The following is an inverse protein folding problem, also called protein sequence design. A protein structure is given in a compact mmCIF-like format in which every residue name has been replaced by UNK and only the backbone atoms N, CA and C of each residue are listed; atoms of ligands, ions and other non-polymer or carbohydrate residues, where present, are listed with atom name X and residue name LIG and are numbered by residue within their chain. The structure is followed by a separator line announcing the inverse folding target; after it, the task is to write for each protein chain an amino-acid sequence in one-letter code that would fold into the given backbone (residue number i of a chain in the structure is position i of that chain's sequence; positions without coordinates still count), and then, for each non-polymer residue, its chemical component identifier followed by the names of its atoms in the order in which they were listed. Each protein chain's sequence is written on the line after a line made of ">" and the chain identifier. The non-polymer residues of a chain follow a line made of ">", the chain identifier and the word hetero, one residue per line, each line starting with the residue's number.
data_IF_326579480391
#
_entry.id   IF_326579480391
#
_cell.length_a   1.000
_cell.length_b   1.000
_cell.length_c   1.000
_cell.angle_alpha   90.00
_cell.angle_beta   90.00
_cell.angle_gamma   90.00
#
_symmetry.space_group_name_H-M   'P 1'
#
loop_
_entity.id
_entity.type
_entity.pdbx_description
1 polymer ?
#
# COMPACT_ATOMS: atom_id res chain seq x y z
N UNK A 1 6.82 -18.92 2.93
CA UNK A 1 5.01 -18.58 2.69
C UNK A 1 4.37 -20.19 2.12
N UNK A 2 4.41 -20.86 1.37
CA UNK A 2 3.47 -22.24 1.20
C UNK A 2 4.02 -23.50 2.98
N UNK A 3 5.30 -23.39 2.93
CA UNK A 3 5.94 -24.49 3.83
C UNK A 3 5.62 -23.62 5.17
N UNK A 4 5.05 -22.48 5.18
CA UNK A 4 5.06 -21.59 6.68
C UNK A 4 3.16 -21.73 6.71
N UNK A 5 2.42 -22.29 5.62
CA UNK A 5 1.05 -22.36 6.09
C UNK A 5 0.41 -20.59 5.96
N UNK A 6 1.32 -19.53 5.56
CA UNK A 6 1.03 -17.98 5.45
C UNK A 6 0.11 -17.70 3.97
N UNK A 7 0.12 -18.82 3.02
CA UNK A 7 -0.50 -18.79 1.96
C UNK A 7 -0.43 -20.47 1.48
N UNK A 8 -1.91 -20.55 1.25
CA UNK A 8 -2.35 -21.78 0.55
C UNK A 8 -1.65 -22.49 -0.54
N UNK A 9 -1.31 -23.57 -0.91
CA UNK A 9 -0.48 -24.41 -1.86
C UNK A 9 -1.39 -23.64 -3.43
N UNK A 10 -2.76 -23.16 -3.49
CA UNK A 10 -2.96 -22.83 -4.14
C UNK A 10 -2.43 -21.32 -4.48
N UNK A 11 -2.18 -20.14 -3.82
CA UNK A 11 -1.72 -19.06 -3.54
C UNK A 11 -0.16 -19.23 -3.90
N UNK A 12 0.49 -20.04 -3.25
CA UNK A 12 2.04 -20.55 -3.72
C UNK A 12 2.20 -20.85 -5.55
N UNK A 13 1.33 -21.94 -5.90
CA UNK A 13 1.65 -22.18 -7.40
C UNK A 13 1.20 -20.40 -8.22
N UNK A 14 -0.20 -19.74 -7.41
CA UNK A 14 0.27 -18.54 -8.36
C UNK A 14 0.79 -17.39 -8.13
N UNK A 15 1.85 -17.55 -7.13
CA UNK A 15 2.95 -16.84 -6.68
C UNK A 15 4.30 -16.97 -7.55
N UNK A 16 4.52 -18.35 -7.74
CA UNK A 16 5.35 -18.97 -8.44
C UNK A 16 4.79 -18.66 -9.97
N UNK A 17 3.87 -18.53 -10.51
CA UNK A 17 3.44 -18.58 -11.96
C UNK A 17 3.61 -16.86 -12.02
N UNK A 18 3.47 -15.78 -11.27
CA UNK A 18 3.76 -14.71 -11.52
C UNK A 18 4.97 -14.31 -11.41
N UNK A 19 5.56 -14.66 -10.38
CA UNK A 19 7.50 -15.15 -10.53
C UNK A 19 7.73 -15.45 -12.17
N UNK A 20 7.63 -15.96 -12.18
CA UNK A 20 7.90 -17.03 -13.61
C UNK A 20 7.57 -15.94 -15.06
N UNK A 21 6.31 -15.70 -15.27
CA UNK A 21 5.70 -14.60 -15.96
C UNK A 21 7.12 -13.14 -15.77
N UNK A 22 7.31 -12.56 -14.61
CA UNK A 22 7.92 -11.54 -14.24
C UNK A 22 9.44 -11.59 -14.72
N UNK A 23 9.83 -13.06 -14.44
CA UNK A 23 11.03 -13.66 -14.66
C UNK A 23 11.56 -13.21 -16.64
N UNK A 24 10.45 -14.34 -17.18
CA UNK A 24 10.11 -14.10 -18.21
C UNK A 24 10.74 -13.26 -18.99
N UNK A 25 9.04 -12.00 -18.45
CA UNK A 25 8.85 -10.63 -18.96
C UNK A 25 10.12 -10.18 -18.91
N UNK A 26 11.10 -10.20 -18.13
CA UNK A 26 11.92 -8.59 -18.03
C UNK A 26 13.22 -9.88 -18.87
N UNK A 27 13.90 -11.15 -18.78
CA UNK A 27 14.51 -11.81 -19.98
C UNK A 27 13.79 -11.42 -21.03
N UNK A 28 13.12 -11.83 -21.47
CA UNK A 28 12.19 -10.64 -23.13
C UNK A 28 12.87 -9.69 -23.29
N UNK A 29 12.46 -8.86 -22.68
CA UNK A 29 12.61 -7.15 -22.25
C UNK A 29 13.92 -7.00 -22.82
N UNK A 30 15.19 -7.58 -21.81
CA UNK A 30 16.37 -7.19 -21.99
C UNK A 30 17.32 -7.72 -23.55
N UNK A 31 16.42 -8.40 -23.70
CA UNK A 31 16.92 -9.42 -24.79
C UNK A 31 16.40 -7.87 -26.39
N UNK A 32 14.43 -8.39 -25.92
CA UNK A 32 14.36 -6.86 -27.08
C UNK A 32 14.94 -5.61 -27.10
N UNK A 33 15.01 -5.33 -26.04
CA UNK A 33 15.78 -3.71 -25.71
C UNK A 33 16.97 -3.36 -26.29
N UNK A 34 17.74 -4.61 -26.24
CA UNK A 34 19.22 -4.52 -26.59
C UNK A 34 19.37 -4.53 -28.58
N UNK A 35 18.49 -5.69 -29.43
CA UNK A 35 17.79 -6.26 -30.54
C UNK A 35 17.26 -4.89 -30.86
N UNK A 36 15.99 -4.41 -30.46
CA UNK A 36 15.48 -2.85 -30.68
C UNK A 36 16.64 -1.68 -30.87
N UNK A 37 17.67 -1.59 -29.70
CA UNK A 37 18.62 -0.27 -29.91
C UNK A 37 19.65 -0.54 -30.81
N UNK A 38 20.09 -1.37 -31.28
CA UNK A 38 20.86 -2.40 -32.37
C UNK A 38 20.44 -1.29 -33.64
N UNK A 39 19.10 -2.12 -33.61
CA UNK A 39 18.14 -1.86 -35.03
C UNK A 39 18.29 -0.85 -35.83
N UNK A 40 17.56 0.41 -34.59
CA UNK A 40 17.99 1.61 -34.19
C UNK A 40 18.89 2.60 -34.53
N UNK A 41 20.18 2.29 -34.38
CA UNK A 41 21.16 2.70 -34.71
C UNK A 41 21.08 2.74 -35.89
N UNK A 42 21.16 1.13 -36.69
CA UNK A 42 21.67 0.69 -37.78
C UNK A 42 21.41 1.36 -38.92
N UNK A 43 19.97 1.72 -38.52
CA UNK A 43 18.77 2.35 -39.76
C UNK A 43 18.80 3.95 -39.72
N UNK A 44 19.93 4.44 -38.66
CA UNK A 44 19.95 5.87 -38.29
C UNK A 44 21.18 6.28 -39.33
N UNK A 45 22.18 5.39 -39.05
CA UNK A 45 23.19 5.29 -40.03
C UNK A 45 23.25 5.18 -41.48
N UNK A 46 22.38 4.24 -41.81
CA UNK A 46 21.95 3.66 -43.48
C UNK A 46 21.46 5.41 -43.56
N UNK A 47 20.56 5.42 -43.02
CA UNK A 47 19.84 7.28 -43.20
C UNK A 47 20.83 8.30 -43.75
N UNK A 48 21.75 8.33 -42.53
CA UNK A 48 23.00 9.06 -42.98
C UNK A 48 24.19 8.88 -44.04
N UNK A 49 24.37 7.65 -44.53
CA UNK A 49 25.31 7.56 -45.49
C UNK A 49 24.25 7.30 -46.89
N UNK A 50 22.99 6.72 -46.73
CA UNK A 50 21.96 6.86 -48.04
C UNK A 50 21.97 8.55 -48.63
N UNK A 51 21.84 9.86 -47.51
CA UNK A 51 21.09 11.07 -47.62
C UNK A 51 23.06 11.36 -48.44
N UNK A 52 23.85 11.48 -47.42
CA UNK A 52 25.00 12.18 -47.53
C UNK A 52 25.96 11.11 -49.00
N UNK A 53 26.02 9.99 -49.30
CA UNK A 53 26.00 9.65 -50.32
C UNK A 53 25.73 9.61 -51.64
N UNK A 54 24.17 9.80 -51.57
CA UNK A 54 23.37 9.89 -52.47
C UNK A 54 23.42 11.32 -52.87
N UNK A 55 23.41 12.44 -52.19
CA UNK A 55 24.04 14.19 -52.98
C UNK A 55 25.11 13.64 -53.20
N UNK A 56 26.56 13.45 -52.94
CA UNK A 56 27.22 13.56 -53.46
C UNK A 56 27.68 13.03 -54.72
N UNK A 57 27.05 11.66 -54.67
CA UNK A 57 26.52 11.13 -56.03
C UNK A 57 25.86 11.83 -57.36
N UNK A 58 24.61 12.31 -56.90
CA UNK A 58 23.96 13.03 -57.63
C UNK A 58 24.11 14.28 -57.83
N UNK A 59 25.41 15.26 -57.31
CA UNK A 59 26.25 16.56 -57.60
C UNK A 59 27.12 15.95 -58.50
N UNK A 60 28.13 15.05 -58.51
CA UNK A 60 29.17 14.63 -58.80
C UNK A 60 29.06 13.72 -60.34
N UNK A 61 27.96 12.80 -60.34
CA UNK A 61 27.68 11.50 -61.16
C UNK A 61 26.82 12.30 -62.28
N UNK A 62 25.67 12.90 -62.09
CA UNK A 62 24.18 12.79 -62.24
C UNK A 62 24.16 14.59 -62.46
N UNK A 63 25.26 15.60 -62.29
CA UNK A 63 24.92 17.13 -62.91
C UNK A 63 23.85 17.44 -62.01
N UNK A 64 23.22 16.66 -60.80
CA UNK A 64 21.96 17.84 -60.14
C UNK A 64 22.61 18.72 -59.55
N UNK A 65 21.88 19.87 -59.20
CA UNK A 65 22.13 20.64 -58.42
C UNK A 65 21.91 20.44 -57.30
N UNK A 66 22.63 20.99 -55.76
CA UNK A 66 22.58 20.63 -54.85
C UNK A 66 21.15 20.29 -54.01
N UNK A 67 20.44 21.40 -54.48
CA UNK A 67 18.99 21.64 -53.86
C UNK A 67 18.41 20.35 -54.22
N UNK A 68 17.92 19.77 -55.94
CA UNK A 68 17.22 18.87 -55.77
C UNK A 68 18.32 17.49 -55.43
N UNK A 69 19.09 17.16 -55.39
CA UNK A 69 20.35 16.05 -54.97
C UNK A 69 19.72 15.67 -53.82
N UNK A 70 19.80 16.70 -53.03
CA UNK A 70 19.10 16.76 -51.71
C UNK A 70 17.49 16.75 -51.30
N UNK A 71 17.09 16.76 -52.20
CA UNK A 71 15.48 16.61 -52.14
C UNK A 71 15.32 15.42 -52.20
N UNK A 72 15.80 14.35 -53.47
CA UNK A 72 15.27 13.71 -54.39
C UNK A 72 15.85 12.72 -53.19
N UNK A 73 17.35 12.50 -52.66
CA UNK A 73 18.17 11.21 -51.93
C UNK A 73 17.20 11.49 -50.90
N UNK A 74 16.76 12.44 -50.11
CA UNK A 74 16.36 12.56 -48.85
C UNK A 74 15.16 11.98 -48.94
N UNK A 75 14.11 11.93 -50.16
CA UNK A 75 12.53 11.48 -49.70
C UNK A 75 12.71 9.75 -50.12
N UNK A 76 13.96 9.40 -51.23
CA UNK A 76 14.15 7.86 -51.38
C UNK A 76 14.20 7.35 -50.14
N UNK A 77 15.31 8.27 -49.37
CA UNK A 77 15.93 7.44 -48.37
C UNK A 77 14.67 7.25 -47.19
N UNK A 78 14.16 8.34 -47.13
CA UNK A 78 13.04 7.73 -45.97
C UNK A 78 11.89 7.13 -46.76
N UNK A 79 11.51 7.12 -47.76
CA UNK A 79 11.01 5.99 -48.68
C UNK A 79 11.01 4.30 -48.13
N UNK A 80 13.02 4.31 -48.47
CA UNK A 80 13.28 3.33 -48.08
C UNK A 80 13.03 2.58 -46.91
N UNK A 81 13.65 3.74 -45.65
CA UNK A 81 13.21 3.34 -44.39
C UNK A 81 11.97 3.26 -44.11
N UNK A 82 10.44 3.48 -44.76
CA UNK A 82 9.37 3.12 -43.93
C UNK A 82 9.12 1.60 -45.00
N UNK A 83 9.66 1.34 -45.83
CA UNK A 83 9.39 0.07 -46.99
C UNK A 83 9.97 -0.57 -46.22
N UNK A 84 11.13 -1.14 -45.32
CA UNK A 84 11.75 -1.33 -44.50
C UNK A 84 11.34 -2.07 -43.24
N UNK A 85 11.71 -0.66 -42.49
CA UNK A 85 10.97 -0.93 -40.89
C UNK A 85 9.39 -0.86 -40.71
N UNK A 86 8.91 -0.76 -41.10
CA UNK A 86 6.85 -1.25 -41.19
C UNK A 86 7.02 -2.64 -41.05
N UNK A 87 7.59 -3.58 -41.91
CA UNK A 87 7.55 -5.16 -42.01
C UNK A 87 7.68 -5.31 -40.63
N UNK A 88 9.10 -4.64 -41.06
CA UNK A 88 10.28 -5.62 -39.56
C UNK A 88 9.60 -5.35 -38.30
N UNK A 89 9.06 -4.01 -38.03
CA UNK A 89 8.36 -3.99 -36.67
C UNK A 89 6.98 -4.94 -36.54
N UNK A 90 6.57 -5.29 -37.71
CA UNK A 90 5.27 -5.85 -37.71
C UNK A 90 5.25 -7.30 -37.39
N UNK A 91 6.78 -7.82 -37.81
CA UNK A 91 7.08 -9.06 -37.50
C UNK A 91 7.43 -8.96 -36.42
N UNK A 92 8.28 -8.28 -35.91
CA UNK A 92 8.78 -8.40 -34.23
C UNK A 92 7.84 -7.97 -33.33
N UNK A 93 6.91 -7.41 -33.48
CA UNK A 93 5.77 -7.46 -32.09
C UNK A 93 4.78 -8.53 -32.61
N UNK A 94 4.55 -9.26 -33.51
CA UNK A 94 4.03 -10.44 -34.31
C UNK A 94 4.80 -11.56 -33.41
N UNK A 95 5.97 -11.82 -33.24
CA UNK A 95 6.83 -13.13 -32.43
C UNK A 95 7.08 -12.44 -31.11
N UNK A 96 6.99 -11.18 -30.67
CA UNK A 96 6.82 -10.62 -29.47
C UNK A 96 6.02 -11.47 -28.75
N UNK A 97 4.68 -11.26 -29.57
CA UNK A 97 3.00 -11.86 -28.64
C UNK A 97 3.43 -13.17 -28.86
N UNK A 98 3.53 -14.08 -29.46
CA UNK A 98 4.15 -15.16 -29.93
C UNK A 98 4.85 -15.59 -28.80
N UNK A 99 5.81 -15.02 -28.58
CA UNK A 99 6.77 -15.46 -27.19
C UNK A 99 6.52 -15.20 -25.75
N UNK A 100 5.65 -14.04 -25.80
CA UNK A 100 5.07 -13.73 -24.86
C UNK A 100 3.67 -14.57 -24.36
N UNK A 101 3.19 -15.37 -25.30
CA UNK A 101 2.20 -16.24 -25.10
C UNK A 101 2.62 -17.66 -24.26
N UNK A 102 3.69 -17.74 -24.05
CA UNK A 102 4.14 -18.99 -23.95
C UNK A 102 4.20 -18.93 -21.63
N UNK A 103 4.20 -18.19 -21.22
CA UNK A 103 3.47 -17.81 -19.97
C UNK A 103 2.19 -17.41 -18.84
N UNK A 104 0.92 -17.04 -20.26
CA UNK A 104 -0.26 -16.74 -19.92
C UNK A 104 -1.14 -17.87 -20.36
N UNK A 105 -2.35 -18.09 -19.29
CA UNK A 105 -3.32 -19.04 -19.52
C UNK A 105 -4.78 -18.24 -19.73
N UNK A 106 -5.30 -18.44 -21.16
CA UNK A 106 -6.55 -17.90 -21.22
C UNK A 106 -6.11 -17.36 -23.03
N UNK A 107 -7.49 -16.75 -23.84
CA UNK A 107 -7.03 -16.41 -25.22
C UNK A 107 -6.36 -14.98 -25.13
N UNK A 108 -5.24 -15.12 -26.05
CA UNK A 108 -4.39 -13.63 -26.02
C UNK A 108 -5.04 -12.33 -26.36
N UNK A 109 -6.25 -12.96 -26.99
CA UNK A 109 -7.34 -11.69 -27.41
C UNK A 109 -7.69 -10.46 -26.29
N UNK A 110 -7.96 -11.87 -25.14
CA UNK A 110 -8.97 -11.43 -23.96
C UNK A 110 -8.14 -10.68 -22.79
N UNK A 111 -6.62 -11.17 -23.03
CA UNK A 111 -5.70 -10.59 -21.76
C UNK A 111 -4.62 -9.12 -22.75
N UNK A 112 -5.10 -9.02 -24.12
CA UNK A 112 -4.72 -7.95 -24.80
C UNK A 112 -5.71 -6.84 -24.05
N UNK A 113 -7.21 -7.08 -24.26
CA UNK A 113 -8.39 -6.05 -24.03
C UNK A 113 -8.39 -5.65 -22.29
N UNK A 114 -7.55 -6.55 -22.29
CA UNK A 114 -7.75 -6.30 -20.06
C UNK A 114 -6.60 -5.37 -19.73
N UNK A 115 -5.47 -5.59 -20.36
CA UNK A 115 -4.52 -4.47 -20.82
C UNK A 115 -4.42 -3.33 -21.07
N UNK A 116 -5.23 -2.83 -22.16
CA UNK A 116 -5.32 -1.92 -22.93
C UNK A 116 -6.25 -0.80 -21.85
N UNK A 117 -7.61 -1.66 -21.50
CA UNK A 117 -8.72 -1.28 -20.14
C UNK A 117 -7.85 -0.80 -19.20
N UNK A 118 -6.64 -1.22 -18.39
CA UNK A 118 -6.06 -0.65 -17.30
C UNK A 118 -5.86 0.78 -17.14
N UNK A 119 -5.54 0.86 -18.23
CA UNK A 119 -4.42 2.83 -18.31
C UNK A 119 -5.30 3.58 -19.36
N UNK A 120 -6.27 4.43 -19.13
CA UNK A 120 -7.23 4.67 -19.42
C UNK A 120 -6.33 6.36 -19.59
N UNK A 121 -5.17 6.66 -19.14
CA UNK A 121 -4.83 7.98 -19.27
C UNK A 121 -3.39 7.54 -20.47
N UNK A 122 -3.09 6.61 -20.56
CA UNK A 122 -2.18 6.32 -21.76
C UNK A 122 -2.64 6.20 -23.32
N UNK A 123 -4.01 5.85 -23.56
CA UNK A 123 -4.91 5.77 -24.19
C UNK A 123 -5.16 7.32 -24.23
N UNK A 124 -5.75 8.12 -23.82
CA UNK A 124 -6.04 9.60 -23.73
C UNK A 124 -4.99 10.45 -24.33
N UNK A 125 -3.68 10.43 -23.30
CA UNK A 125 -2.59 10.93 -24.24
C UNK A 125 -2.11 10.36 -25.86
N UNK A 126 -2.48 8.95 -26.08
CA UNK A 126 -2.10 8.72 -27.72
C UNK A 126 -3.14 9.03 -28.47
N UNK A 127 -4.12 9.40 -27.96
CA UNK A 127 -5.36 10.23 -28.83
C UNK A 127 -5.00 11.30 -29.50
N UNK A 128 -4.45 11.72 -28.02
CA UNK A 128 -4.50 13.73 -28.43
C UNK A 128 -3.40 13.46 -29.39
N UNK A 129 -2.43 12.66 -29.07
CA UNK A 129 -1.25 12.49 -30.08
C UNK A 129 -1.36 12.29 -31.29
N UNK A 130 -2.44 11.29 -31.74
CA UNK A 130 -2.73 11.30 -33.21
C UNK A 130 -3.44 12.33 -33.37
N UNK A 131 -3.93 12.99 -32.92
CA UNK A 131 -5.42 13.80 -33.07
C UNK A 131 -4.29 15.11 -33.59
N UNK A 132 -3.03 15.23 -32.79
CA UNK A 132 -2.17 16.65 -33.39
C UNK A 132 -1.50 16.34 -34.45
N UNK A 133 -1.23 14.78 -34.94
CA UNK A 133 -0.58 14.44 -36.04
C UNK A 133 -1.52 14.68 -37.29
N UNK A 134 -2.81 14.42 -36.83
CA UNK A 134 -3.41 14.56 -38.44
C UNK A 134 -3.44 16.49 -38.36
N UNK A 135 -3.34 17.39 -38.07
CA UNK A 135 -3.46 18.12 -37.88
C UNK A 135 -2.27 19.13 -38.63
N UNK A 136 -0.90 18.00 -38.87
CA UNK A 136 -0.14 19.04 -39.66
C UNK A 136 0.23 18.57 -40.96
N UNK A 137 0.62 19.63 -41.69
CA UNK A 137 0.06 19.44 -42.99
C UNK A 137 1.19 18.75 -43.70
N UNK A 138 1.37 18.34 -45.13
CA UNK A 138 1.77 17.28 -45.53
C UNK A 138 1.50 15.25 -45.05
N UNK A 139 0.89 15.26 -43.97
CA UNK A 139 0.65 14.12 -43.23
C UNK A 139 -0.90 13.50 -43.31
N UNK A 140 -1.35 12.38 -44.33
CA UNK A 140 -2.61 11.63 -44.34
C UNK A 140 -3.49 12.14 -43.08
N UNK A 141 -4.38 13.34 -43.18
CA UNK A 141 -5.34 13.12 -42.16
C UNK A 141 -6.61 12.10 -41.36
N UNK A 142 -6.72 11.35 -42.33
CA UNK A 142 -7.58 10.01 -42.19
C UNK A 142 -7.29 9.18 -41.44
N UNK A 143 -6.29 8.10 -41.56
CA UNK A 143 -5.68 7.67 -40.58
C UNK A 143 -5.91 7.49 -39.65
N UNK A 144 -4.57 9.20 -38.95
CA UNK A 144 -4.49 9.28 -38.20
C UNK A 144 -6.18 9.40 -37.18
N UNK A 145 -6.81 10.59 -37.84
CA UNK A 145 -8.32 10.47 -36.92
C UNK A 145 -8.78 9.54 -36.67
N UNK A 146 -8.94 8.64 -37.69
CA UNK A 146 -9.56 7.26 -37.23
C UNK A 146 -8.90 6.71 -36.11
N UNK A 147 -7.78 6.86 -36.32
CA UNK A 147 -6.96 6.43 -34.82
C UNK A 147 -6.82 7.36 -33.70
N UNK A 148 -7.06 8.62 -33.81
CA UNK A 148 -7.70 9.41 -32.46
C UNK A 148 -8.72 9.06 -32.14
N UNK A 149 -10.03 8.70 -32.79
CA UNK A 149 -11.09 8.79 -32.18
C UNK A 149 -11.73 6.82 -31.53
N UNK A 150 -10.39 6.03 -32.61
CA UNK A 150 -10.62 5.07 -31.46
C UNK A 150 -10.33 4.71 -30.64
N UNK A 151 -8.63 5.29 -29.84
CA UNK A 151 -7.63 5.60 -28.42
C UNK A 151 -8.67 6.55 -27.87
N UNK A 152 -9.07 7.38 -28.43
CA UNK A 152 -10.50 8.69 -27.37
C UNK A 152 -11.63 7.84 -27.05
N UNK A 153 -12.19 6.54 -27.71
CA UNK A 153 -13.82 6.23 -27.72
C UNK A 153 -13.19 5.44 -26.74
N UNK A 154 -12.28 4.63 -26.52
CA UNK A 154 -11.43 3.45 -26.02
C UNK A 154 -11.16 4.42 -24.24
N UNK A 155 -10.38 5.04 -24.60
CA UNK A 155 -10.20 6.08 -23.40
C UNK A 155 -11.75 6.51 -22.48
N UNK A 156 -12.25 7.21 -23.10
CA UNK A 156 -13.77 7.37 -22.79
C UNK A 156 -14.54 6.36 -21.83
N UNK A 157 -14.47 5.02 -22.49
CA UNK A 157 -15.35 3.92 -21.99
C UNK A 157 -14.89 3.04 -20.82
N UNK A 158 -13.15 3.62 -20.65
CA UNK A 158 -12.65 3.05 -19.69
C UNK A 158 -12.59 4.11 -18.83
N UNK A 159 -12.49 5.31 -18.54
CA UNK A 159 -12.51 6.30 -17.65
C UNK A 159 -14.36 6.09 -16.83
N UNK A 160 -15.33 5.96 -17.90
CA UNK A 160 -16.40 5.38 -17.77
C UNK A 160 -16.89 4.41 -16.73
N UNK A 161 -16.13 3.08 -17.39
CA UNK A 161 -16.13 2.09 -16.84
C UNK A 161 -15.63 1.89 -15.12
N UNK A 162 -14.39 2.32 -15.24
CA UNK A 162 -13.80 3.14 -13.89
C UNK A 162 -14.94 3.75 -12.76
N UNK A 163 -15.38 5.16 -13.29
CA UNK A 163 -16.47 5.90 -12.69
C UNK A 163 -17.14 5.00 -11.96
N UNK A 164 -18.18 4.04 -12.79
CA UNK A 164 -19.21 3.18 -11.61
C UNK A 164 -18.71 2.27 -11.19
N UNK A 165 -17.32 1.53 -11.34
CA UNK A 165 -16.96 1.03 -10.07
C UNK A 165 -16.23 1.75 -9.08
N UNK A 166 -16.29 3.08 -9.32
CA UNK A 166 -15.95 3.38 -8.45
C UNK A 166 -16.55 4.36 -7.53
N UNK A 167 -17.84 4.38 -8.43
CA UNK A 167 -19.32 5.15 -7.47
C UNK A 167 -20.04 3.72 -6.80
N UNK A 168 -20.06 2.56 -7.50
CA UNK A 168 -20.35 1.47 -6.55
C UNK A 168 -19.75 0.87 -5.91
N UNK A 169 -17.84 1.58 -5.63
CA UNK A 169 -17.23 1.22 -3.98
C UNK A 169 -17.64 2.13 -3.00
N UNK A 170 -17.65 3.51 -3.57
CA UNK A 170 -18.14 4.59 -3.24
C UNK A 170 -19.49 4.44 -2.47
N UNK A 171 -20.78 3.69 -3.34
CA UNK A 171 -21.90 3.56 -2.53
C UNK A 171 -21.39 2.40 -1.57
N UNK A 172 -21.24 1.45 -1.47
CA UNK A 172 -20.63 0.56 -0.94
C UNK A 172 -19.99 1.13 0.64
N UNK A 173 -19.55 2.20 0.13
CA UNK A 173 -19.08 3.16 1.16
C UNK A 173 -19.84 4.08 2.10
N UNK A 174 -20.80 4.30 1.05
CA UNK A 174 -21.63 5.64 1.67
C UNK A 174 -23.07 4.68 2.36
N UNK A 175 -23.28 3.60 1.92
CA UNK A 175 -24.60 2.87 2.65
C UNK A 175 -24.32 1.91 3.64
N UNK A 176 -22.59 2.40 4.14
CA UNK A 176 -22.44 2.26 5.40
C UNK A 176 -23.39 2.71 6.24
N UNK A 177 -24.50 3.81 6.33
CA UNK A 177 -24.91 4.56 7.27
C UNK A 177 -26.52 3.33 6.85
N UNK A 178 -26.66 2.12 8.09
CA UNK A 178 -27.77 1.28 8.48
C UNK A 178 -28.62 0.46 7.17
N UNK A 179 -27.10 -0.38 6.94
CA UNK A 179 -27.82 -1.77 6.31
C UNK A 179 -27.34 -2.69 7.76
N UNK A 180 -28.13 -3.36 8.14
CA UNK A 180 -28.52 -4.11 8.70
C UNK A 180 -26.94 -5.53 8.41
N UNK A 181 -25.97 -5.75 9.87
CA UNK A 181 -25.14 -6.45 9.60
C UNK A 181 -25.33 -7.74 8.77
N UNK A 182 -24.53 -7.87 7.79
CA UNK A 182 -24.25 -8.58 7.08
C UNK A 182 -23.65 -9.67 8.02
N UNK A 183 -24.70 -10.83 8.68
CA UNK A 183 -24.50 -11.53 9.47
C UNK A 183 -23.16 -12.52 8.99
N UNK A 184 -21.53 -11.52 10.22
CA UNK A 184 -20.38 -12.70 9.99
C UNK A 184 -20.82 -13.67 10.03
N UNK A 185 -19.72 -14.48 9.36
CA UNK A 185 -20.01 -15.61 9.33
C UNK A 185 -20.05 -16.27 11.26
N UNK A 186 -21.02 -16.98 11.51
CA UNK A 186 -21.60 -17.44 12.89
C UNK A 186 -19.80 -17.53 14.00
N UNK A 187 -18.92 -18.44 12.88
CA UNK A 187 -17.00 -18.70 13.02
C UNK A 187 -16.63 -17.25 13.98
N UNK A 188 -16.99 -16.07 13.71
CA UNK A 188 -16.51 -14.94 13.78
C UNK A 188 -17.02 -14.43 15.00
N UNK A 189 -18.38 -14.30 15.01
CA UNK A 189 -19.13 -13.83 16.06
C UNK A 189 -18.72 -14.69 17.60
N UNK A 190 -18.24 -15.78 17.44
CA UNK A 190 -17.85 -16.88 18.35
C UNK A 190 -16.36 -16.77 18.99
N UNK A 191 -15.39 -16.15 18.06
CA UNK A 191 -14.18 -15.57 18.56
C UNK A 191 -14.23 -14.64 19.55
N UNK A 192 -13.50 -15.66 20.70
CA UNK A 192 -13.23 -14.83 22.14
C UNK A 192 -12.17 -13.48 21.80
N UNK A 193 -12.54 -12.38 22.25
CA UNK A 193 -11.38 -11.50 22.27
C UNK A 193 -10.94 -11.85 23.06
N UNK A 194 -9.19 -12.29 22.86
CA UNK A 194 -8.14 -12.29 24.21
C UNK A 194 -7.80 -11.30 24.82
N UNK A 195 -8.24 -10.02 24.27
CA UNK A 195 -7.74 -8.45 25.38
C UNK A 195 -8.97 -7.53 25.08
N UNK A 196 -9.80 -7.10 26.13
CA UNK A 196 -10.86 -5.71 25.75
C UNK A 196 -10.37 -5.01 26.96
N UNK A 197 -10.48 -4.01 26.64
CA UNK A 197 -10.33 -2.57 27.04
C UNK A 197 -11.90 -1.96 26.97
N UNK A 198 -12.53 -1.44 27.83
CA UNK A 198 -13.83 -1.47 28.23
C UNK A 198 -13.60 0.07 28.82
N UNK A 199 -14.12 0.91 27.75
CA UNK A 199 -14.09 2.60 28.54
C UNK A 199 -15.46 2.99 28.38
N UNK A 200 -15.53 3.63 29.61
CA UNK A 200 -16.28 4.99 29.97
C UNK A 200 -16.83 6.09 29.04
N UNK A 201 -18.29 6.13 28.68
CA UNK A 201 -18.43 7.47 28.05
C UNK A 201 -17.41 8.60 28.06
N UNK A 202 -17.11 9.26 28.99
CA UNK A 202 -16.17 10.38 29.16
C UNK A 202 -14.71 10.37 28.58
N UNK A 203 -13.99 8.83 28.66
CA UNK A 203 -13.18 8.11 28.29
C UNK A 203 -12.45 8.47 26.17
N UNK A 204 -14.25 8.38 25.73
CA UNK A 204 -13.97 8.07 24.51
C UNK A 204 -12.93 9.31 23.35
N UNK A 205 -13.13 10.36 24.06
CA UNK A 205 -11.54 11.42 23.68
C UNK A 205 -10.30 11.08 23.63
N UNK A 206 -10.40 10.18 24.43
CA UNK A 206 -8.79 9.55 24.65
C UNK A 206 -8.35 8.96 23.38
N UNK A 207 -9.63 8.27 22.63
CA UNK A 207 -9.06 7.26 21.68
C UNK A 207 -9.50 8.05 20.54
N UNK A 208 -10.59 9.21 20.37
CA UNK A 208 -11.19 9.70 18.83
C UNK A 208 -10.23 11.30 18.93
N UNK A 209 -9.71 11.85 20.12
CA UNK A 209 -8.76 13.40 19.72
C UNK A 209 -8.14 12.97 18.67
N UNK A 210 -7.72 14.87 18.24
CA UNK A 210 -6.53 14.99 17.21
C UNK A 210 -5.27 15.56 17.99
N UNK A 211 -4.41 14.70 17.67
CA UNK A 211 -2.95 14.62 18.03
C UNK A 211 -2.35 13.78 18.18
N UNK A 212 -0.68 13.68 18.10
CA UNK A 212 -0.25 12.32 18.07
C UNK A 212 -0.26 11.31 19.54
N UNK A 213 -0.60 11.67 20.42
CA UNK A 213 -0.95 11.58 21.68
C UNK A 213 -2.12 10.28 22.13
N UNK A 214 -2.78 9.40 20.92
CA UNK A 214 -3.89 8.59 21.31
C UNK A 214 -3.56 7.17 21.60
N UNK A 215 -4.52 6.95 22.88
CA UNK A 215 -4.41 5.77 23.44
C UNK A 215 -4.45 4.64 22.59
N UNK A 216 -5.05 4.93 21.35
CA UNK A 216 -4.67 3.56 20.01
C UNK A 216 -3.38 3.56 19.57
N UNK A 217 -2.72 5.17 19.86
CA UNK A 217 -1.44 4.50 19.02
C UNK A 217 -0.12 4.50 20.34
N UNK A 218 -0.91 4.51 21.44
CA UNK A 218 -0.08 4.17 22.57
C UNK A 218 0.03 2.53 22.71
N UNK A 219 -1.02 1.85 22.26
CA UNK A 219 -1.47 0.87 22.65
C UNK A 219 -1.04 -0.34 21.21
N UNK A 220 -0.72 0.49 20.17
CA UNK A 220 0.13 0.06 19.07
C UNK A 220 1.35 -0.53 19.26
N UNK A 221 2.03 0.75 19.80
CA UNK A 221 3.56 1.12 20.51
C UNK A 221 4.00 0.00 21.34
N UNK A 222 2.64 -0.55 22.43
CA UNK A 222 2.75 -1.58 23.59
C UNK A 222 3.15 -3.23 22.82
N UNK A 223 2.60 -3.01 21.40
CA UNK A 223 2.88 -4.68 20.90
C UNK A 223 4.12 -4.90 19.95
N UNK A 224 4.82 -3.67 19.93
CA UNK A 224 6.16 -3.76 19.26
C UNK A 224 7.25 -3.83 20.52
N UNK A 225 6.98 -3.27 21.74
CA UNK A 225 7.68 -2.67 22.89
C UNK A 225 7.82 -4.54 23.79
N UNK A 226 6.56 -5.18 23.92
CA UNK A 226 6.31 -6.48 24.79
C UNK A 226 7.41 -7.54 23.70
N UNK A 227 7.11 -7.67 22.34
CA UNK A 227 7.68 -8.38 21.30
C UNK A 227 9.15 -8.67 21.42
N UNK A 228 9.92 -6.74 21.57
CA UNK A 228 11.14 -7.11 22.28
C UNK A 228 11.88 -7.21 23.57
N UNK A 229 10.92 -6.97 24.28
CA UNK A 229 11.36 -7.06 26.16
C UNK A 229 11.24 -8.52 26.16
N UNK A 230 10.00 -9.16 25.60
CA UNK A 230 9.53 -10.49 26.55
C UNK A 230 9.31 -11.69 25.56
N UNK A 231 10.01 -11.09 24.20
CA UNK A 231 9.69 -11.97 22.74
C UNK A 231 8.07 -12.53 22.30
N UNK A 232 6.88 -12.17 23.57
CA UNK A 232 5.64 -11.99 23.27
C UNK A 232 4.95 -11.16 22.04
N UNK A 233 4.61 -11.79 21.03
CA UNK A 233 3.79 -10.95 20.44
C UNK A 233 2.05 -10.58 20.88
N UNK A 234 1.93 -9.54 21.00
CA UNK A 234 0.59 -9.08 21.96
C UNK A 234 -0.88 -9.39 20.70
N UNK A 235 -1.44 -10.02 20.79
CA UNK A 235 -2.87 -9.96 20.16
C UNK A 235 -3.56 -8.75 20.22
N UNK A 236 -4.51 -8.77 19.10
CA UNK A 236 -4.84 -7.01 18.89
C UNK A 236 -5.56 -7.08 20.27
N UNK A 237 -5.34 -5.52 21.25
CA UNK A 237 -6.29 -5.04 22.14
C UNK A 237 -8.03 -4.59 21.44
N UNK A 238 -8.83 -5.06 21.88
CA UNK A 238 -10.16 -4.88 21.34
C UNK A 238 -10.68 -3.30 22.42
N UNK A 239 -11.01 -2.31 21.42
CA UNK A 239 -11.25 -1.37 22.25
C UNK A 239 -12.93 -0.75 22.41
N UNK A 240 -13.45 -0.83 23.61
CA UNK A 240 -14.87 -0.73 23.17
C UNK A 240 -15.51 0.25 24.58
N UNK A 241 -16.29 0.65 24.15
CA UNK A 241 -17.42 1.60 24.84
C UNK A 241 -17.93 0.95 25.64
N UNK A 242 -18.30 1.05 27.25
CA UNK A 242 -19.13 0.38 28.42
C UNK A 242 -20.36 1.81 29.07
N UNK A 243 -21.44 1.46 28.08
CA UNK A 243 -22.54 2.76 29.56
C UNK A 243 -22.20 2.09 30.34
N UNK A 244 -22.46 0.99 30.47
CA UNK A 244 -22.59 0.07 32.28
C UNK A 244 -21.52 1.33 33.05
N UNK A 245 -20.33 1.18 32.64
CA UNK A 245 -19.21 1.60 34.02
C UNK A 245 -19.35 3.60 33.95
N UNK A 246 -19.10 4.00 34.99
CA UNK A 246 -18.98 5.23 35.38
C UNK A 246 -18.41 6.04 34.37
N UNK A 247 -18.39 6.99 33.79
CA UNK A 247 -17.87 7.86 32.90
C UNK A 247 -16.44 8.28 32.63
N UNK A 248 -15.90 8.02 34.11
CA UNK A 248 -14.23 8.39 33.78
C UNK A 248 -13.76 7.35 34.21
N UNK A 249 -13.99 5.49 33.88
CA UNK A 249 -13.35 4.65 34.50
C UNK A 249 -12.93 4.06 32.97
N UNK A 250 -12.25 3.04 33.22
CA UNK A 250 -12.28 2.25 32.26
C UNK A 250 -11.80 0.43 32.64
N UNK A 251 -12.58 -0.85 31.98
CA UNK A 251 -11.81 -1.65 32.97
C UNK A 251 -10.95 -3.08 31.90
N UNK A 252 -10.19 -3.64 31.98
CA UNK A 252 -9.59 -4.43 31.38
C UNK A 252 -10.18 -5.93 31.12
N UNK A 253 -10.18 -6.66 30.17
CA UNK A 253 -10.90 -8.10 30.34
C UNK A 253 -9.69 -8.72 29.44
N UNK A 254 -9.63 -10.20 30.10
CA UNK A 254 -9.01 -10.63 29.74
C UNK A 254 -9.64 -12.14 29.87
N UNK A 255 -9.93 -12.63 28.08
CA UNK A 255 -11.03 -13.67 27.86
C UNK A 255 -12.38 -13.54 29.02
N UNK A 256 -12.67 -12.30 28.45
CA UNK A 256 -14.14 -11.61 29.09
C UNK A 256 -13.75 -11.62 30.82
N UNK A 257 -12.79 -12.14 31.24
CA UNK A 257 -12.96 -11.89 32.95
C UNK A 257 -12.41 -10.48 32.81
N UNK A 258 -12.51 -9.63 33.77
CA UNK A 258 -12.27 -8.75 34.30
C UNK A 258 -11.10 -8.47 35.07
N UNK A 259 -10.31 -8.62 34.83
CA UNK A 259 -8.50 -8.29 35.54
C UNK A 259 -7.78 -7.04 36.24
N UNK A 260 -8.74 -6.37 35.55
CA UNK A 260 -8.37 -4.92 36.22
C UNK A 260 -9.09 -3.66 36.15
N UNK A 261 -9.08 -2.50 36.48
CA UNK A 261 -9.88 -1.51 36.32
C UNK A 261 -9.30 -0.12 36.96
N UNK A 262 -9.31 1.14 36.41
CA UNK A 262 -9.02 2.27 36.57
C UNK A 262 -9.87 3.06 36.33
N UNK A 263 -9.39 4.82 37.11
CA UNK A 263 -10.05 5.81 36.30
C UNK A 263 -9.31 7.34 36.33
N UNK A 264 -9.50 7.28 35.13
CA UNK A 264 -8.59 8.79 34.98
C UNK A 264 -9.71 9.56 34.36
N UNK A 265 -9.18 10.79 34.64
CA UNK A 265 -9.10 12.30 34.25
C UNK A 265 -9.08 13.20 32.98
N UNK A 266 -9.38 13.19 31.75
CA UNK A 266 -9.35 13.30 30.51
C UNK A 266 -9.02 14.85 30.64
N UNK A 267 -7.89 15.22 29.70
CA UNK A 267 -7.38 16.71 29.71
C UNK A 267 -6.64 17.23 31.29
N UNK A 268 -6.60 16.07 32.64
CA UNK A 268 -5.56 16.66 33.47
C UNK A 268 -4.39 15.90 33.60
N UNK A 269 -3.40 15.32 34.22
CA UNK A 269 -2.07 15.13 34.27
C UNK A 269 -2.32 14.27 35.63
N UNK A 270 -1.72 13.12 35.71
CA UNK A 270 -1.18 12.46 37.02
C UNK A 270 -0.10 12.98 37.31
N UNK A 271 -0.07 13.24 38.44
CA UNK A 271 1.34 13.03 39.36
C UNK A 271 1.45 12.25 40.11
N UNK A 272 3.01 12.44 40.41
CA UNK A 272 3.38 11.45 41.47
C UNK A 272 4.80 11.96 42.18
N UNK A 273 5.13 11.58 43.45
CA UNK A 273 6.11 11.87 43.81
C UNK A 273 7.23 10.25 43.71
N UNK A 274 8.15 10.05 43.37
CA UNK A 274 9.24 9.32 43.48
C UNK A 274 9.50 8.06 44.48
N UNK A 275 9.42 9.07 45.59
CA UNK A 275 9.99 9.37 47.01
C UNK A 275 8.55 8.70 47.65
N UNK A 276 7.29 9.05 46.79
CA UNK A 276 5.76 8.66 48.01
C UNK A 276 5.45 9.89 48.81
N UNK A 277 6.05 10.70 48.66
CA UNK A 277 5.63 11.91 49.71
C UNK A 277 4.32 12.48 49.47
N UNK A 278 3.36 13.12 49.66
CA UNK A 278 2.45 13.87 49.82
C UNK A 278 2.64 14.86 48.75
N UNK A 279 1.65 15.13 47.55
CA UNK A 279 2.15 16.20 46.28
C UNK A 279 1.59 17.08 46.94
N UNK A 280 2.43 18.41 47.25
CA UNK A 280 1.76 20.06 47.63
C UNK A 280 1.12 20.66 46.65
N UNK A 281 0.58 20.58 45.34
CA UNK A 281 0.13 21.20 44.52
C UNK A 281 -1.76 21.19 44.56
N UNK A 282 -1.96 21.83 43.88
CA UNK A 282 -3.92 22.09 43.71
C UNK A 282 -4.21 20.49 42.69
N UNK A 283 -5.05 20.18 44.04
CA UNK A 283 -5.45 18.84 42.45
C UNK A 283 -6.45 17.90 43.33
N UNK A 284 -6.57 16.57 43.12
CA UNK A 284 -7.56 15.56 43.39
C UNK A 284 -6.69 14.57 43.84
N UNK A 285 -6.74 14.24 44.83
CA UNK A 285 -6.02 13.29 45.02
C UNK A 285 -6.24 11.86 44.82
N UNK A 286 -5.60 10.60 44.56
CA UNK A 286 -5.93 9.56 43.85
C UNK A 286 -5.39 8.21 44.01
N UNK A 287 -5.23 7.15 43.89
CA UNK A 287 -3.98 5.91 43.74
C UNK A 287 -3.68 6.32 42.51
N UNK A 288 -2.64 5.76 42.08
CA UNK A 288 -2.56 5.59 40.76
C UNK A 288 -2.54 3.58 40.62
N UNK A 289 -3.54 3.16 39.50
CA UNK A 289 -3.72 2.09 39.49
C UNK A 289 -2.82 1.00 39.11
N UNK A 290 -1.72 1.09 38.72
CA UNK A 290 -0.76 0.22 37.86
C UNK A 290 -0.29 -0.72 39.64
N UNK A 291 0.97 0.45 40.31
CA UNK A 291 1.44 0.40 41.29
C UNK A 291 0.85 0.96 42.63
N UNK A 292 -0.44 1.10 42.89
CA UNK A 292 -0.76 1.81 44.01
C UNK A 292 -0.20 2.80 44.86
N UNK A 293 0.73 3.74 44.04
CA UNK A 293 1.19 4.70 44.53
C UNK A 293 0.48 5.70 44.91
N UNK A 294 0.27 6.74 46.05
CA UNK A 294 -0.17 8.10 46.17
C UNK A 294 -0.04 8.72 45.07
N UNK A 295 -1.15 9.59 44.51
CA UNK A 295 -1.14 10.45 43.30
C UNK A 295 -1.97 11.96 43.32
N UNK A 296 -1.97 11.94 42.25
CA UNK A 296 -2.36 13.51 42.18
C UNK A 296 -2.94 13.82 40.65
N UNK A 297 -4.21 14.12 40.48
CA UNK A 297 -4.50 14.42 39.08
C UNK A 297 -4.43 16.21 39.49
N UNK A 298 -3.91 17.42 38.65
CA UNK A 298 -3.41 18.27 38.28
C UNK A 298 -3.93 18.69 36.98
N UNK A 299 -3.73 20.27 36.97
CA UNK A 299 -4.46 20.65 35.66
C UNK A 299 -3.16 21.00 34.73
N UNK A 300 -3.48 20.65 33.58
CA UNK A 300 -2.29 20.97 32.43
C UNK A 300 -1.04 22.15 32.82
N UNK A 301 -1.83 23.29 33.52
CA UNK A 301 -0.85 24.69 33.70
C UNK A 301 0.27 24.53 35.22
N UNK A 302 0.09 23.71 35.95
CA UNK A 302 0.96 22.88 36.99
C UNK A 302 2.26 22.05 36.42
N UNK A 303 2.24 21.71 35.33
CA UNK A 303 3.43 20.90 34.69
C UNK A 303 4.59 20.93 34.84
N UNK A 304 5.06 22.32 34.69
CA UNK A 304 6.31 22.66 34.84
C UNK A 304 6.57 22.94 36.17
N UNK A 305 5.81 23.42 37.13
CA UNK A 305 5.81 23.34 38.14
C UNK A 305 6.07 22.17 39.19
N UNK A 306 5.19 21.16 38.47
CA UNK A 306 5.20 20.01 39.20
C UNK A 306 6.64 19.15 38.93
N UNK A 307 7.40 19.60 37.63
CA UNK A 307 8.39 19.26 37.29
C UNK A 307 9.46 19.78 37.56
N UNK A 308 9.76 21.23 38.10
CA UNK A 308 10.50 21.48 38.81
C UNK A 308 10.48 21.20 40.20
N UNK A 309 9.58 20.41 40.85
CA UNK A 309 9.63 19.64 42.30
C UNK A 309 10.26 18.65 42.02
N UNK A 310 10.30 17.75 40.93
CA UNK A 310 11.15 16.40 40.80
C UNK A 310 9.91 15.75 41.20
N UNK A 311 8.77 15.76 40.88
CA UNK A 311 7.28 15.28 40.70
C UNK A 311 7.73 14.12 39.25
N UNK A 312 7.33 12.78 38.66
CA UNK A 312 6.60 12.78 37.72
C UNK A 312 4.97 12.82 37.77
N UNK A 313 5.31 13.20 36.14
CA UNK A 313 4.14 13.41 35.48
C UNK A 313 3.61 12.79 34.20
N UNK A 314 2.54 12.37 33.84
CA UNK A 314 2.33 11.67 33.38
C UNK A 314 0.27 12.15 32.41
N UNK A 315 0.02 11.49 31.34
CA UNK A 315 -1.13 12.56 31.23
C UNK A 315 -2.18 10.75 31.26
N UNK A 316 -3.50 11.07 31.15
CA UNK A 316 -4.50 10.25 30.97
C UNK A 316 -4.03 9.04 30.32
N UNK A 317 -4.29 9.14 28.65
CA UNK A 317 -3.55 8.04 27.97
C UNK A 317 -2.66 6.86 28.43
N UNK A 318 -1.47 7.96 29.28
CA UNK A 318 -0.41 6.76 29.43
C UNK A 318 -0.19 6.65 30.58
N UNK A 319 -1.13 6.79 31.40
CA UNK A 319 -2.01 5.75 33.06
C UNK A 319 -2.37 4.85 32.39
N UNK A 320 -3.54 4.85 31.62
CA UNK A 320 -4.25 3.72 30.86
C UNK A 320 -3.19 2.76 30.19
N UNK A 321 -2.10 2.96 28.97
CA UNK A 321 -1.59 2.44 28.82
C UNK A 321 -0.25 1.65 29.30
N UNK A 322 0.07 2.08 30.38
CA UNK A 322 1.09 1.93 31.71
C UNK A 322 0.12 0.55 32.52
N UNK A 323 -0.86 0.97 33.02
CA UNK A 323 -1.97 0.29 33.62
C UNK A 323 -1.81 -1.51 32.53
N UNK A 324 -2.61 -1.33 31.35
CA UNK A 324 -2.77 -2.18 30.82
C UNK A 324 -1.22 -3.26 30.30
N UNK A 325 -0.22 -2.63 30.28
CA UNK A 325 0.96 -2.92 30.05
C UNK A 325 1.26 -4.14 31.33
N UNK A 326 1.22 -3.72 32.61
CA UNK A 326 1.43 -4.18 33.41
C UNK A 326 0.50 -5.45 33.71
N UNK A 327 -1.22 -5.40 33.61
CA UNK A 327 -1.91 -6.21 33.55
C UNK A 327 -1.90 -7.74 32.68
N UNK A 328 -1.32 -7.18 31.25
CA UNK A 328 -0.58 -7.65 30.16
C UNK A 328 0.44 -8.82 30.76
N UNK A 329 1.45 -8.36 31.76
CA UNK A 329 3.12 -8.82 31.56
C UNK A 329 2.34 -9.78 33.02
N UNK A 330 1.88 -9.13 33.88
CA UNK A 330 0.89 -10.57 34.70
C UNK A 330 -0.04 -11.70 34.79
N UNK A 331 -0.33 -11.31 32.94
CA UNK A 331 -1.23 -12.44 33.00
C UNK A 331 -0.70 -13.48 31.70
N UNK A 332 0.79 -12.96 31.40
CA UNK A 332 1.08 -13.12 30.22
C UNK A 332 1.49 -15.02 29.72
N UNK A 333 1.05 -16.10 31.05
CA UNK A 333 0.86 -17.41 31.34
C UNK A 333 -0.40 -17.47 30.77
N UNK A 334 -1.41 -16.42 30.54
CA UNK A 334 -2.69 -17.20 30.49
C UNK A 334 -3.09 -16.67 28.59
N UNK A 335 -2.17 -15.56 28.92
CA UNK A 335 -2.21 -15.06 27.30
C UNK A 335 -1.16 -15.74 26.05
N UNK A 336 -0.38 -16.43 26.86
CA UNK A 336 1.14 -17.10 25.54
C UNK A 336 0.03 -18.64 25.67
N UNK A 337 -1.06 -18.73 25.16
CA UNK A 337 -1.90 -19.99 24.47
C UNK A 337 -1.52 -20.64 23.64
N UNK A 338 -1.60 -22.32 23.30
CA UNK A 338 -0.93 -23.18 21.77
C UNK A 338 -1.35 -22.41 21.36
N UNK A 339 -1.88 -21.37 20.53
CA UNK A 339 -1.93 -20.64 19.13
C UNK A 339 -1.35 -19.56 19.16
N UNK A 340 -0.70 -18.81 20.31
CA UNK A 340 -0.21 -17.53 20.47
C UNK A 340 1.31 -18.25 20.07
N UNK A 341 2.04 -19.80 20.65
CA UNK A 341 3.09 -20.03 21.24
C UNK A 341 2.81 -20.83 19.82
N UNK A 342 2.39 -21.04 19.05
CA UNK A 342 2.45 -22.01 17.72
C UNK A 342 2.65 -20.93 16.60
N UNK A 343 2.05 -19.58 16.57
CA UNK A 343 2.51 -18.79 15.81
C UNK A 343 3.85 -18.10 16.26
N UNK A 344 4.10 -18.02 17.32
CA UNK A 344 5.74 -17.72 17.10
C UNK A 344 6.69 -18.59 16.65
N UNK A 345 6.36 -19.86 17.19
CA UNK A 345 7.21 -21.21 16.19
C UNK A 345 7.08 -20.57 14.48
N UNK A 346 6.36 -20.87 14.37
CA UNK A 346 5.57 -20.29 12.90
C UNK A 346 6.00 -19.28 11.72
N UNK A 347 6.37 -18.19 12.94
CA UNK A 347 7.18 -16.84 12.85
C UNK A 347 8.47 -16.73 12.85
N UNK A 348 9.23 -17.62 13.48
CA UNK A 348 10.76 -17.86 13.36
C UNK A 348 11.34 -17.89 12.00
N UNK A 349 12.60 -17.18 12.52
CA UNK A 349 13.45 -17.28 11.07
C UNK A 349 13.65 -18.72 10.63
N UNK A 350 13.99 -19.41 9.22
CA UNK A 350 14.28 -20.44 8.78
C UNK A 350 15.04 -21.30 9.26
N UNK A 351 15.80 -20.65 9.65
CA UNK A 351 17.25 -20.91 10.09
C UNK A 351 17.11 -21.74 11.19
N UNK A 352 16.14 -21.16 12.35
CA UNK A 352 16.16 -21.70 13.60
C UNK A 352 14.87 -22.20 13.84
N UNK A 353 13.77 -22.53 12.70
CA UNK A 353 13.03 -23.30 12.52
C UNK A 353 13.31 -25.14 12.34
N UNK A 354 14.34 -24.67 12.09
CA UNK A 354 15.10 -25.90 11.97
C UNK A 354 15.56 -26.61 12.66
N UNK A 355 15.72 -25.83 14.35
CA UNK A 355 16.39 -26.57 15.14
C UNK A 355 14.47 -27.32 15.90
N UNK A 356 13.58 -26.78 16.07
CA UNK A 356 12.29 -26.91 16.61
C UNK A 356 11.83 -28.18 15.68
N UNK A 357 12.00 -28.55 14.88
CA UNK A 357 11.18 -29.71 13.67
C UNK A 357 12.24 -31.31 13.75
#
# INVERSE_FOLDING_TARGET
>A
DLSTGLITEEEAKERRAKLEQESSFFGAMDGAAKFVRGDAIAGLLIVFINIIGGIIIGTTSQDMSLADAAGTYTVLTIGDGLVSQIPALIVSVSAGFLVSKAGVEGAAQEVLFDQFSRYPRALGMASALMFSMALVPAIPAPPFLFLAAVMGGLAYLNWQRQKINKEEAAAETAEGGAAAPAEEPISKALAMDTIRLELGYGLLPLVQGEGDNKLTDQIKGLRRQLAEDMGYILPAVRIQDNLQLPANSYAVRIKEIEVGRGEVRPGMLLCMDPNGEPITLPGENTVEPTFGLPAMWIDEQYREEAHFKGYTVVDAPTVVTTHITEIIKDNMADLLSYAETQKLLDEMPPDYQKLVA
#
